data_IF_973026349592
#
_entry.id   IF_973026349592
#
_cell.length_a   1.000
_cell.length_b   1.000
_cell.length_c   1.000
_cell.angle_alpha   90.00
_cell.angle_beta   90.00
_cell.angle_gamma   90.00
#
_symmetry.space_group_name_H-M   'P 1'
#
loop_
_entity.id
_entity.type
_entity.pdbx_description
1 polymer ?
#
# COMPACT_ATOMS: atom_id res chain seq x y z
N UNK A 1 -7.55 11.24 -12.49
CA UNK A 1 -7.14 9.88 -13.06
C UNK A 1 -7.47 8.91 -11.99
N UNK A 2 -7.70 7.70 -12.29
CA UNK A 2 -8.37 6.71 -12.18
C UNK A 2 -6.66 5.85 -11.29
N UNK A 3 -6.45 5.30 -10.04
CA UNK A 3 -5.35 4.38 -9.52
C UNK A 3 -6.00 2.95 -10.21
N UNK A 4 -5.28 2.31 -10.72
CA UNK A 4 -5.15 0.88 -11.25
C UNK A 4 -3.81 0.14 -9.90
N UNK A 5 -4.41 -1.16 -9.34
CA UNK A 5 -3.29 -1.98 -8.60
C UNK A 5 -3.81 -3.25 -8.97
N UNK A 6 -2.77 -3.97 -9.24
CA UNK A 6 -3.03 -5.32 -9.81
C UNK A 6 -1.93 -6.38 -8.31
N UNK A 7 -2.78 -7.26 -7.81
CA UNK A 7 -2.86 -8.26 -7.01
C UNK A 7 -1.53 -8.96 -7.11
N UNK A 8 -0.75 -9.34 -8.13
CA UNK A 8 0.28 -9.69 -8.50
C UNK A 8 1.29 -8.75 -8.25
N UNK A 9 1.30 -7.21 -8.23
CA UNK A 9 2.09 -6.30 -8.04
C UNK A 9 2.95 -6.18 -6.99
N UNK A 10 1.56 -6.92 -5.69
CA UNK A 10 1.66 -7.53 -4.49
C UNK A 10 2.00 -8.44 -3.95
N UNK A 11 2.57 -8.98 -4.84
CA UNK A 11 3.35 -10.34 -4.67
C UNK A 11 1.55 -11.32 -4.53
N UNK A 12 0.69 -11.44 -4.43
CA UNK A 12 -0.27 -12.48 -5.11
C UNK A 12 -0.24 -12.48 -6.09
N UNK A 13 0.29 -13.97 -6.27
CA UNK A 13 0.46 -14.30 -7.62
C UNK A 13 -1.02 -15.99 -8.46
N UNK A 14 -1.72 -15.99 -7.11
CA UNK A 14 -2.75 -16.92 -7.71
C UNK A 14 -4.38 -16.34 -7.54
N UNK A 15 -3.82 -14.37 -7.88
CA UNK A 15 -5.25 -13.36 -8.07
C UNK A 15 -4.82 -12.17 -9.03
N UNK A 16 -5.90 -12.82 -10.02
CA UNK A 16 -6.09 -11.51 -11.35
C UNK A 16 -6.76 -10.48 -10.49
N UNK A 17 -7.05 -10.16 -9.25
CA UNK A 17 -7.86 -9.30 -9.14
C UNK A 17 -7.41 -7.90 -9.32
N UNK A 18 -7.92 -6.76 -9.45
CA UNK A 18 -7.64 -5.60 -9.80
C UNK A 18 -8.51 -4.45 -8.75
N UNK A 19 -7.67 -4.15 -8.23
CA UNK A 19 -8.75 -2.53 -7.33
C UNK A 19 -8.17 -1.07 -8.09
N UNK A 20 -8.96 -0.81 -8.26
CA UNK A 20 -9.47 0.45 -8.69
C UNK A 20 -10.00 1.47 -8.08
N UNK A 21 -9.36 2.68 -7.80
CA UNK A 21 -10.08 3.44 -6.89
C UNK A 21 -9.82 5.15 -7.34
N UNK A 22 -10.25 6.31 -7.31
CA UNK A 22 -10.00 7.75 -7.71
C UNK A 22 -9.05 8.06 -6.57
N UNK A 23 -8.84 7.50 -5.05
CA UNK A 23 -7.14 7.78 -4.41
C UNK A 23 -6.97 7.03 -3.97
N UNK A 24 -5.64 7.13 -3.45
CA UNK A 24 -4.89 6.10 -3.01
C UNK A 24 -5.69 5.35 -1.96
N UNK A 25 -6.61 6.06 -1.31
CA UNK A 25 -7.21 5.55 -0.25
C UNK A 25 -8.43 4.33 -0.63
N UNK A 26 -8.97 4.80 -1.70
CA UNK A 26 -9.94 3.99 -2.05
C UNK A 26 -9.06 2.54 -2.65
N UNK A 27 -8.39 2.28 -3.33
CA UNK A 27 -7.55 1.48 -3.79
C UNK A 27 -6.51 0.08 -2.51
N UNK A 28 -6.43 0.59 -1.49
CA UNK A 28 -6.25 0.50 -0.45
C UNK A 28 -6.83 -0.13 0.76
N UNK A 29 -8.45 0.65 0.67
CA UNK A 29 -9.45 -0.34 1.03
C UNK A 29 -10.03 -1.49 0.32
N UNK A 30 -9.97 -1.37 -0.93
CA UNK A 30 -10.59 -2.40 -1.57
C UNK A 30 -9.62 -3.68 -1.60
N UNK A 31 -8.40 -3.13 -1.75
CA UNK A 31 -7.31 -4.38 -1.76
C UNK A 31 -6.93 -5.19 0.04
N UNK A 32 -7.32 -4.26 0.97
CA UNK A 32 -7.43 -4.56 2.54
C UNK A 32 -8.93 -5.92 2.43
N UNK A 33 -10.48 -4.96 2.27
CA UNK A 33 -10.88 -5.60 2.10
C UNK A 33 -11.10 -7.29 1.35
N UNK A 34 -10.56 -7.12 -0.01
CA UNK A 34 -10.25 -8.25 -0.93
C UNK A 34 -9.48 -9.37 -0.10
N UNK A 35 -8.44 -9.39 0.24
CA UNK A 35 -7.33 -10.12 1.07
C UNK A 35 -8.13 -10.61 2.18
N UNK A 36 -8.46 -9.63 3.17
CA UNK A 36 -8.60 -10.18 3.90
C UNK A 36 -9.99 -11.58 3.64
N UNK A 37 -11.25 -11.27 3.16
CA UNK A 37 -12.47 -11.83 2.52
C UNK A 37 -11.80 -13.18 1.62
N UNK A 38 -10.92 -13.30 0.55
CA UNK A 38 -10.36 -13.83 0.00
C UNK A 38 -9.34 -15.08 0.22
N UNK A 39 -8.29 -14.01 0.88
CA UNK A 39 -6.69 -15.07 0.87
C UNK A 39 -6.90 -15.53 2.53
N UNK A 40 -7.72 -14.75 3.39
CA UNK A 40 -7.95 -14.86 5.16
C UNK A 40 -6.38 -14.41 5.84
N UNK A 41 -5.82 -13.25 5.37
CA UNK A 41 -4.69 -12.56 5.56
C UNK A 41 -5.37 -11.52 6.65
N UNK A 42 -4.68 -11.20 7.77
CA UNK A 42 -4.89 -10.75 8.60
C UNK A 42 -4.26 -9.21 8.18
N UNK A 43 -4.86 -8.32 7.46
CA UNK A 43 -4.51 -7.02 7.31
C UNK A 43 -5.01 -6.08 8.14
N UNK A 44 -3.87 -4.59 8.30
CA UNK A 44 -4.50 -3.78 9.00
C UNK A 44 -5.57 -2.76 8.05
N UNK A 45 -6.29 -1.96 8.37
CA UNK A 45 -7.05 -1.40 8.03
C UNK A 45 -6.50 -0.28 6.87
N UNK A 46 -7.15 0.45 5.96
CA UNK A 46 -6.42 1.24 5.27
C UNK A 46 -5.66 2.85 5.76
N UNK A 47 -6.20 3.19 6.89
CA UNK A 47 -5.71 4.27 7.28
C UNK A 47 -4.46 3.88 8.18
N UNK A 48 -4.28 2.74 8.80
CA UNK A 48 -3.27 2.27 8.95
C UNK A 48 -2.23 1.91 8.28
N UNK A 49 -2.37 1.75 6.84
CA UNK A 49 -1.56 1.36 5.79
C UNK A 49 -1.38 2.75 4.88
N UNK A 50 -1.96 3.59 5.61
CA UNK A 50 -1.49 5.33 5.04
C UNK A 50 -0.90 6.21 6.09
N UNK A 51 -1.23 5.84 7.26
CA UNK A 51 -0.57 6.69 8.30
C UNK A 51 1.25 6.19 8.57
N UNK A 52 1.39 4.81 8.10
CA UNK A 52 2.34 4.22 8.08
C UNK A 52 2.78 3.78 9.48
N UNK A 53 2.38 3.81 10.38
CA UNK A 53 2.17 3.23 11.26
C UNK A 53 2.95 2.25 11.96
N UNK A 54 2.34 1.25 10.84
CA UNK A 54 2.63 -0.45 10.80
C UNK A 54 4.22 -0.98 10.82
N UNK A 55 5.32 -0.29 10.68
CA UNK A 55 6.40 -0.51 9.75
C UNK A 55 7.65 -0.35 11.32
N UNK A 56 7.81 -0.14 12.24
CA UNK A 56 8.83 0.01 13.21
C UNK A 56 8.67 -1.21 14.17
N UNK A 57 7.64 -1.89 14.68
CA UNK A 57 7.40 -2.92 15.73
C UNK A 57 7.24 -4.15 15.48
N UNK A 58 6.45 -4.33 14.02
CA UNK A 58 5.76 -5.71 13.60
C UNK A 58 6.95 -6.19 13.06
N UNK A 59 7.74 -5.93 11.87
CA UNK A 59 8.59 -6.73 11.11
C UNK A 59 10.19 -6.75 11.26
N UNK A 60 9.81 -6.23 12.95
CA UNK A 60 11.69 -6.08 13.61
C UNK A 60 11.63 -7.26 15.19
N UNK A 61 10.49 -7.60 15.40
CA UNK A 61 10.55 -8.56 16.83
C UNK A 61 10.27 -7.99 17.97
N UNK A 62 8.61 -8.46 18.17
CA UNK A 62 7.93 -8.76 19.09
C UNK A 62 6.77 -9.27 18.94
N UNK A 63 6.33 -10.35 19.65
CA UNK A 63 5.28 -10.85 19.35
C UNK A 63 4.21 -10.00 20.55
N UNK A 64 3.15 -8.95 19.68
CA UNK A 64 2.31 -8.64 20.93
C UNK A 64 1.62 -9.25 21.41
N UNK A 65 1.83 -9.10 22.79
CA UNK A 65 0.94 -10.54 23.63
C UNK A 65 -0.52 -10.41 23.97
N UNK A 66 -1.34 -8.75 23.06
CA UNK A 66 -2.78 -8.66 22.86
C UNK A 66 -3.37 -8.62 21.75
N UNK A 67 -2.66 -8.91 20.66
CA UNK A 67 -2.98 -8.50 19.57
C UNK A 67 -2.37 -9.01 17.97
N UNK A 68 -3.21 -10.01 17.24
CA UNK A 68 -2.58 -11.04 16.63
C UNK A 68 -1.26 -10.39 15.69
N UNK A 69 -0.18 -11.17 15.70
CA UNK A 69 0.50 -10.94 14.63
C UNK A 69 0.09 -10.96 13.36
N UNK A 70 0.38 -10.14 12.75
CA UNK A 70 -0.14 -9.96 11.24
C UNK A 70 0.66 -11.09 10.09
N UNK A 71 -0.21 -11.73 9.15
CA UNK A 71 0.52 -13.02 8.74
C UNK A 71 1.79 -12.46 7.91
N UNK A 72 2.80 -13.15 7.77
CA UNK A 72 4.13 -12.85 7.43
C UNK A 72 4.02 -12.15 5.82
N UNK A 73 2.59 -13.07 5.10
CA UNK A 73 2.11 -12.13 3.92
C UNK A 73 1.22 -10.82 4.13
N UNK A 74 0.66 -10.12 4.97
CA UNK A 74 0.16 -9.27 5.04
C UNK A 74 1.20 -8.10 4.86
N UNK A 75 2.46 -8.16 5.88
CA UNK A 75 3.65 -7.44 6.35
C UNK A 75 3.89 -7.29 4.59
N UNK A 76 4.70 -8.16 3.73
CA UNK A 76 4.79 -7.99 2.42
C UNK A 76 4.13 -7.32 1.28
N UNK A 77 2.80 -7.59 1.64
CA UNK A 77 1.60 -6.81 0.76
C UNK A 77 1.40 -5.45 1.63
N UNK A 78 1.44 -5.18 2.33
CA UNK A 78 1.29 -3.81 3.16
C UNK A 78 2.29 -2.87 2.10
N UNK A 79 4.24 -3.49 2.15
CA UNK A 79 5.14 -2.71 2.02
C UNK A 79 4.98 -2.76 -0.09
N UNK A 80 4.54 -3.56 -0.19
CA UNK A 80 4.63 -3.32 -1.53
C UNK A 80 3.54 -2.02 -2.26
N UNK A 81 1.88 -2.46 -1.52
CA UNK A 81 1.17 -1.47 -1.86
C UNK A 81 1.26 0.35 -1.70
N UNK A 82 2.11 0.14 -0.43
CA UNK A 82 2.59 1.89 -0.55
C UNK A 82 3.81 1.86 -1.19
N UNK A 83 4.85 1.21 -1.61
CA UNK A 83 6.02 1.56 -2.53
C UNK A 83 4.83 1.87 -4.11
N UNK A 84 4.35 0.86 -4.13
CA UNK A 84 3.27 0.57 -5.70
C UNK A 84 2.42 2.16 -5.64
N UNK A 85 1.95 3.02 -4.67
CA UNK A 85 1.16 3.94 -4.09
C UNK A 85 2.06 4.88 -4.07
N UNK A 86 3.29 5.37 -4.18
CA UNK A 86 4.22 5.83 -3.02
C UNK A 86 4.07 7.07 -2.19
N UNK A 87 3.14 5.96 -1.03
CA UNK A 87 2.80 6.65 -0.05
C UNK A 87 4.08 7.21 0.94
N UNK A 88 5.50 6.26 0.87
CA UNK A 88 6.55 6.91 1.35
C UNK A 88 6.80 8.35 1.38
N UNK A 89 6.46 8.73 0.20
CA UNK A 89 7.33 10.31 -0.34
C UNK A 89 5.98 10.93 0.49
N UNK A 90 5.17 10.97 0.57
CA UNK A 90 4.48 12.02 1.19
C UNK A 90 4.36 12.62 2.67
N UNK A 91 5.56 11.43 3.56
CA UNK A 91 5.41 11.83 4.74
C UNK A 91 6.94 13.54 4.34
N UNK A 92 7.26 13.61 3.27
CA UNK A 92 8.42 14.09 2.61
C UNK A 92 7.66 14.98 1.65
N UNK A 93 6.74 16.28 1.48
CA UNK A 93 6.45 17.03 0.43
C UNK A 93 7.22 18.35 1.27
N UNK A 94 7.93 19.15 0.03
CA UNK A 94 7.02 20.17 -0.73
C UNK A 94 7.24 19.82 -2.26
N UNK A 95 5.83 19.33 -2.81
CA UNK A 95 5.34 20.03 -4.51
C UNK A 95 6.48 20.38 -5.50
N UNK A 96 6.45 19.20 -6.11
CA UNK A 96 6.96 18.50 -7.32
C UNK A 96 5.48 18.69 -8.49
N UNK A 97 5.18 20.19 -8.69
CA UNK A 97 4.60 20.63 -9.76
C UNK A 97 5.27 20.13 -11.07
N UNK A 98 4.76 20.98 -12.44
CA UNK A 98 4.91 20.22 -13.49
C UNK A 98 5.88 19.71 -14.37
N UNK A 99 6.45 18.67 -14.64
CA UNK A 99 6.96 18.07 -15.90
C UNK A 99 7.78 19.40 -16.44
N UNK A 100 9.57 18.87 -16.69
CA UNK A 100 10.71 19.49 -16.98
C UNK A 100 10.15 19.74 -19.14
N UNK A 101 8.88 20.40 -18.86
CA UNK A 101 8.66 20.75 -20.72
C UNK A 101 9.70 21.54 -21.09
N UNK A 102 10.47 20.62 -21.88
CA UNK A 102 11.48 21.10 -23.10
C UNK A 102 11.24 22.53 -23.80
N UNK A 103 12.31 23.32 -24.23
CA UNK A 103 12.61 24.42 -24.90
C UNK A 103 12.80 25.76 -24.20
N UNK A 104 13.67 26.37 -24.69
CA UNK A 104 14.23 27.54 -25.54
C UNK A 104 15.70 27.34 -25.56
N UNK A 105 16.24 27.54 -26.78
CA UNK A 105 17.74 28.04 -26.85
C UNK A 105 17.66 30.15 -26.96
N UNK A 106 18.96 30.86 -26.98
CA UNK A 106 19.43 30.92 -28.16
C UNK A 106 21.15 30.48 -27.64
#
# INVERSE_FOLDING_TARGET
MAIELDCHDLGIHDCDWVARGETPGDVVEQVVDHVRKKHDIDMPDADTIMEGDFFEETIGGAPDPIGGTPDAGAATIVRRLREALNLEELDNTPDAGPVAGRLRSP
#
